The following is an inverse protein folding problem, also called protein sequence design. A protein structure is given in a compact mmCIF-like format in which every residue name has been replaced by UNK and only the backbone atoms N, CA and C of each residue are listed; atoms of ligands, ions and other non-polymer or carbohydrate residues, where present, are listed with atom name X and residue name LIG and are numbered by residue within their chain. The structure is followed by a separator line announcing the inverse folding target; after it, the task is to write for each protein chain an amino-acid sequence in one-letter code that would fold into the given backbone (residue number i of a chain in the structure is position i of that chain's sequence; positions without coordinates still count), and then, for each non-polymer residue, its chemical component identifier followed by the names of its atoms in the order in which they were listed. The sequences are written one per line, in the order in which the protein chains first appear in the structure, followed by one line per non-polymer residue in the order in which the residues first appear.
data_IF_248695582560
#
_entry.id   IF_248695582560
#
_cell.length_a   1.000
_cell.length_b   1.000
_cell.length_c   1.000
_cell.angle_alpha   90.00
_cell.angle_beta   90.00
_cell.angle_gamma   90.00
#
_symmetry.space_group_name_H-M   'P 1'
#
loop_
_entity.id
_entity.type
_entity.pdbx_description
1 polymer ?
#
# COMPACT_ATOMS: atom_id res chain seq x y z
N UNK A 1 19.67 -18.49 -17.44
CA UNK A 1 18.29 -18.16 -16.40
C UNK A 1 17.41 -19.37 -16.13
N UNK A 2 17.08 -19.23 -14.16
CA UNK A 2 16.15 -20.23 -14.24
C UNK A 2 14.67 -19.70 -15.43
N UNK A 3 13.78 -21.05 -16.04
CA UNK A 3 13.04 -21.02 -17.12
C UNK A 3 11.74 -20.78 -15.61
N UNK A 4 11.75 -20.84 -14.43
CA UNK A 4 10.86 -20.71 -13.73
C UNK A 4 10.11 -19.02 -13.42
N UNK A 5 9.45 -18.20 -13.66
CA UNK A 5 9.19 -17.06 -12.82
C UNK A 5 8.35 -17.68 -11.61
N UNK A 6 8.85 -17.05 -10.48
CA UNK A 6 8.92 -16.72 -9.20
C UNK A 6 8.09 -15.69 -8.23
N UNK A 7 7.33 -15.65 -7.53
CA UNK A 7 6.86 -14.31 -6.95
C UNK A 7 7.57 -14.73 -5.48
N UNK A 8 8.40 -13.57 -5.07
CA UNK A 8 8.37 -13.23 -4.05
C UNK A 8 7.85 -12.79 -2.95
N UNK A 9 7.60 -12.91 -1.67
CA UNK A 9 5.97 -12.16 -1.04
C UNK A 9 6.79 -11.40 0.20
N UNK A 10 6.87 -9.85 0.95
CA UNK A 10 7.75 -9.75 1.86
C UNK A 10 6.36 -8.75 2.51
N UNK A 11 6.01 -9.26 3.78
CA UNK A 11 4.73 -8.81 4.36
C UNK A 11 5.61 -7.67 5.30
N UNK A 12 4.70 -6.74 5.93
CA UNK A 12 4.95 -5.80 6.75
C UNK A 12 4.02 -4.98 7.13
N UNK A 13 3.32 -4.43 8.28
CA UNK A 13 2.45 -3.76 8.63
C UNK A 13 2.45 -2.15 9.05
N UNK A 14 1.55 -1.53 8.89
CA UNK A 14 2.03 0.01 9.50
C UNK A 14 0.23 0.03 9.85
N UNK A 15 0.15 1.48 11.22
CA UNK A 15 -1.03 1.75 11.58
C UNK A 15 -1.41 3.05 11.42
N UNK A 16 -2.39 3.26 10.68
CA UNK A 16 -2.83 4.90 10.40
C UNK A 16 -4.44 5.06 10.46
N UNK A 17 -4.52 6.56 10.84
CA UNK A 17 -5.71 6.67 11.01
C UNK A 17 -6.05 7.88 9.45
N UNK A 18 -7.17 7.66 9.20
CA UNK A 18 -7.66 8.15 7.91
C UNK A 18 -9.08 8.48 8.30
N UNK A 19 -9.68 9.44 7.08
CA UNK A 19 -11.25 9.51 7.09
C UNK A 19 -11.36 9.53 5.64
N UNK A 20 -12.70 9.26 5.41
CA UNK A 20 -13.29 8.95 4.01
C UNK A 20 -13.88 10.27 3.49
N UNK A 21 -13.72 11.04 2.84
CA UNK A 21 -14.25 12.28 3.04
C UNK A 21 -13.71 12.69 1.22
N UNK A 22 -15.13 13.43 0.75
CA UNK A 22 -15.11 14.29 -0.95
C UNK A 22 -15.04 15.79 -0.50
N UNK A 23 -14.45 16.81 -0.26
CA UNK A 23 -14.46 17.93 -0.10
C UNK A 23 -15.62 18.75 -0.62
N UNK A 24 -15.66 17.80 -2.22
CA UNK A 24 -16.30 18.76 -3.05
C UNK A 24 -18.49 18.20 -2.99
N UNK A 25 -18.59 17.13 -1.89
CA UNK A 25 -20.04 17.35 -2.06
C UNK A 25 -20.04 17.67 -0.59
N UNK A 26 -21.28 17.90 -0.49
CA UNK A 26 -22.16 18.23 0.67
C UNK A 26 -21.79 16.85 2.16
N UNK A 27 -22.67 17.51 3.08
CA UNK A 27 -22.04 16.69 3.91
C UNK A 27 -23.12 15.43 4.31
N UNK A 28 -24.37 15.43 4.19
CA UNK A 28 -25.39 14.41 3.93
C UNK A 28 -24.59 13.55 2.48
N UNK A 29 -24.30 13.83 1.35
CA UNK A 29 -23.83 12.61 0.35
C UNK A 29 -22.65 12.19 0.66
N UNK A 30 -21.63 12.80 1.84
CA UNK A 30 -20.12 11.89 2.55
C UNK A 30 -20.93 10.82 3.33
N UNK A 31 -21.71 11.58 4.26
CA UNK A 31 -22.30 10.55 5.01
C UNK A 31 -23.27 8.93 4.72
N UNK A 32 -23.73 9.61 3.38
CA UNK A 32 -25.02 8.27 2.79
C UNK A 32 -24.12 7.67 1.91
N UNK A 33 -22.82 7.73 1.84
CA UNK A 33 -21.62 7.08 0.67
C UNK A 33 -20.62 6.05 1.71
N UNK A 34 -20.07 7.13 2.54
CA UNK A 34 -18.78 6.50 3.21
C UNK A 34 -19.12 6.29 4.50
N UNK A 35 -20.53 6.77 4.64
CA UNK A 35 -21.32 6.11 6.53
C UNK A 35 -20.26 6.14 7.60
N UNK A 36 -19.75 5.13 8.23
CA UNK A 36 -19.21 5.15 9.41
C UNK A 36 -17.69 6.00 9.43
N UNK A 37 -17.10 5.71 7.99
CA UNK A 37 -15.85 5.69 7.40
C UNK A 37 -15.58 7.58 7.33
N UNK A 38 -16.79 8.19 7.05
CA UNK A 38 -17.02 9.40 7.36
C UNK A 38 -16.42 10.44 8.85
N UNK A 39 -16.38 10.06 9.68
CA UNK A 39 -16.07 10.26 11.11
C UNK A 39 -15.68 11.54 11.36
N UNK A 40 -15.88 13.12 11.31
CA UNK A 40 -14.82 13.93 11.57
C UNK A 40 -13.66 14.02 12.24
N UNK A 41 -14.53 12.94 12.93
CA UNK A 41 -12.86 12.82 14.41
C UNK A 41 -11.66 11.88 13.63
N UNK A 42 -12.06 11.22 12.73
CA UNK A 42 -11.51 9.75 11.85
C UNK A 42 -11.46 8.58 12.44
N UNK A 43 -11.08 7.52 11.65
CA UNK A 43 -10.86 6.09 12.36
C UNK A 43 -9.89 5.70 11.73
N UNK A 44 -9.28 4.70 12.10
CA UNK A 44 -8.19 4.35 12.41
C UNK A 44 -7.90 2.64 11.75
N UNK A 45 -6.55 1.88 11.13
CA UNK A 45 -6.63 0.77 11.32
C UNK A 45 -5.22 0.23 11.18
N UNK A 46 -5.12 -1.12 11.79
CA UNK A 46 -3.98 -1.86 11.59
C UNK A 46 -3.86 -2.30 10.03
N UNK A 47 -3.04 -1.61 9.19
CA UNK A 47 -3.19 -2.07 7.81
C UNK A 47 -1.88 -3.11 7.75
N UNK A 48 -2.32 -4.69 7.05
CA UNK A 48 -1.21 -5.99 6.87
C UNK A 48 -0.85 -5.47 4.98
N UNK A 49 0.56 -4.88 5.02
CA UNK A 49 0.87 -5.10 3.98
C UNK A 49 1.64 -6.65 2.74
N UNK A 50 1.43 -6.35 1.91
CA UNK A 50 1.89 -7.71 1.27
C UNK A 50 2.72 -6.62 -0.37
N UNK A 51 3.68 -7.17 -0.27
CA UNK A 51 4.80 -6.65 -1.37
C UNK A 51 5.12 -8.14 -2.06
N UNK A 52 4.80 -7.92 -2.96
CA UNK A 52 4.74 -9.14 -4.58
C UNK A 52 5.98 -8.78 -5.17
N UNK A 53 7.18 -9.53 -5.44
CA UNK A 53 7.86 -9.25 -6.46
C UNK A 53 8.02 -10.19 -7.19
N UNK A 54 7.78 -10.28 -8.46
CA UNK A 54 7.73 -11.17 -9.51
C UNK A 54 8.65 -11.26 -10.59
N UNK A 55 9.84 -12.58 -11.27
CA UNK A 55 11.33 -12.24 -11.40
C UNK A 55 11.24 -14.11 -11.83
N UNK A 56 12.32 -13.86 -12.69
CA UNK A 56 13.20 -15.30 -13.06
C UNK A 56 13.97 -15.15 -11.66
N UNK A 57 14.49 -16.22 -10.92
CA UNK A 57 15.47 -16.63 -9.85
C UNK A 57 16.79 -16.63 -10.94
N UNK A 58 17.77 -15.92 -10.58
CA UNK A 58 18.85 -15.40 -10.34
C UNK A 58 19.60 -17.05 -10.26
N UNK A 59 20.31 -17.67 -11.44
CA UNK A 59 21.01 -18.82 -11.64
C UNK A 59 21.95 -18.68 -10.81
N UNK A 60 23.01 -18.28 -10.10
CA UNK A 60 24.19 -18.63 -9.47
C UNK A 60 23.62 -18.40 -7.55
N UNK A 61 22.64 -17.22 -7.29
CA UNK A 61 21.65 -16.96 -6.30
C UNK A 61 20.44 -17.74 -5.85
N UNK A 62 20.03 -18.22 -6.94
CA UNK A 62 18.94 -18.77 -6.59
C UNK A 62 17.31 -17.91 -6.25
N UNK A 63 17.45 -16.67 -6.16
CA UNK A 63 16.74 -15.79 -5.55
C UNK A 63 16.15 -14.72 -7.44
N UNK A 64 14.95 -14.74 -6.51
CA UNK A 64 14.35 -13.43 -7.76
C UNK A 64 14.58 -11.90 -7.67
N UNK A 65 14.47 -11.95 -5.95
CA UNK A 65 15.51 -10.74 -5.30
C UNK A 65 15.83 -11.11 -3.88
N UNK A 66 16.79 -10.61 -3.37
CA UNK A 66 17.21 -10.59 -1.97
C UNK A 66 15.50 -9.66 -0.92
N UNK A 67 14.82 -10.40 -0.26
CA UNK A 67 14.21 -9.51 0.58
C UNK A 67 14.55 -9.00 1.63
N UNK A 68 16.07 -8.69 2.02
CA UNK A 68 16.23 -7.67 2.73
C UNK A 68 16.02 -6.81 1.86
N UNK A 69 16.36 -6.33 0.56
CA UNK A 69 16.37 -5.03 -0.29
C UNK A 69 14.67 -4.66 -0.40
N UNK A 70 13.73 -5.24 -0.64
CA UNK A 70 12.41 -5.28 -0.01
C UNK A 70 11.89 -4.89 0.67
N UNK A 71 12.44 -4.86 2.16
CA UNK A 71 12.36 -5.11 3.06
C UNK A 71 12.61 -3.36 3.45
N UNK A 72 14.10 -3.15 2.93
CA UNK A 72 14.24 -1.80 3.74
C UNK A 72 14.04 -0.66 2.42
N UNK A 73 13.40 -1.26 1.11
CA UNK A 73 12.58 -0.32 0.51
C UNK A 73 11.23 -0.33 1.17
N UNK A 74 10.48 -0.87 1.65
CA UNK A 74 9.36 -0.86 2.24
C UNK A 74 9.29 0.04 3.63
N UNK A 75 10.84 -0.21 4.71
CA UNK A 75 10.56 0.78 6.21
C UNK A 75 10.90 1.98 5.21
N UNK A 76 11.41 2.30 4.36
CA UNK A 76 11.96 3.67 4.23
C UNK A 76 11.25 4.39 3.58
N UNK A 77 10.89 4.22 2.14
CA UNK A 77 9.51 4.24 1.57
C UNK A 77 8.10 4.84 1.98
N UNK A 78 7.85 3.45 2.41
CA UNK A 78 6.16 3.46 2.95
C UNK A 78 6.54 3.77 4.61
N UNK A 79 6.94 2.75 5.22
CA UNK A 79 6.79 2.49 6.68
C UNK A 79 7.03 3.95 7.16
N UNK A 80 8.13 4.67 7.32
CA UNK A 80 8.67 6.14 7.54
C UNK A 80 7.60 7.12 6.96
N UNK A 81 6.90 7.46 6.02
CA UNK A 81 5.76 7.49 5.55
C UNK A 81 4.50 8.27 5.99
N UNK A 82 4.04 6.43 6.42
CA UNK A 82 3.01 5.88 7.11
C UNK A 82 2.27 5.55 8.28
N UNK A 83 3.32 4.82 8.64
CA UNK A 83 3.23 4.18 10.36
C UNK A 83 3.14 5.26 11.51
N UNK A 84 2.09 5.11 12.32
CA UNK A 84 1.30 6.18 13.36
C UNK A 84 1.22 7.73 12.45
N UNK A 85 0.48 7.80 11.29
CA UNK A 85 0.44 8.55 10.73
C UNK A 85 -1.16 9.09 10.64
N UNK A 86 -1.60 10.39 10.28
CA UNK A 86 -3.09 10.61 9.68
C UNK A 86 -2.86 10.63 8.36
N UNK A 87 -3.21 9.70 7.38
CA UNK A 87 -3.01 9.82 5.54
C UNK A 87 -3.63 10.95 5.69
N UNK A 88 -4.83 11.46 5.98
CA UNK A 88 -5.17 13.21 5.74
C UNK A 88 -4.30 13.98 5.53
N UNK A 89 -3.72 14.28 6.40
CA UNK A 89 -3.09 15.22 7.35
C UNK A 89 -1.36 15.86 6.73
N UNK A 90 -1.03 14.25 7.17
CA UNK A 90 0.15 14.07 7.25
C UNK A 90 1.01 13.25 6.38
N UNK A 91 0.13 12.80 5.52
CA UNK A 91 1.29 12.40 3.93
C UNK A 91 0.71 13.13 2.88
N UNK A 92 1.88 13.13 1.95
CA UNK A 92 1.39 14.70 1.08
C UNK A 92 0.75 13.98 0.05
N UNK A 93 0.88 12.58 -0.75
CA UNK A 93 -0.15 12.60 -1.25
C UNK A 93 -1.62 12.25 -1.25
N UNK A 94 -2.27 12.30 -0.15
CA UNK A 94 -3.33 12.05 0.75
C UNK A 94 -3.80 13.49 0.99
N UNK A 95 -3.47 14.77 0.93
CA UNK A 95 -3.81 16.20 0.79
C UNK A 95 -5.22 16.26 -0.19
N UNK A 96 -4.93 16.01 -1.49
CA UNK A 96 -5.97 16.15 -2.53
C UNK A 96 -6.68 14.77 -2.98
N UNK A 97 -6.09 13.29 -2.40
CA UNK A 97 -6.51 12.11 -2.66
C UNK A 97 -7.37 11.31 -1.59
N UNK A 98 -8.76 11.13 -1.62
CA UNK A 98 -9.40 10.45 -0.42
C UNK A 98 -7.96 9.23 -0.08
N UNK A 99 -8.38 9.03 1.18
CA UNK A 99 -7.42 7.35 1.62
C UNK A 99 -8.21 6.41 1.28
N UNK A 100 -9.06 6.07 0.24
CA UNK A 100 -9.44 4.48 0.23
C UNK A 100 -8.12 3.55 0.16
N UNK A 101 -8.68 2.24 0.67
CA UNK A 101 -7.95 0.89 0.56
C UNK A 101 -7.38 1.21 -1.06
N UNK A 102 -7.59 1.05 -1.60
CA UNK A 102 -7.41 1.39 -3.33
C UNK A 102 -6.82 2.42 -3.33
N UNK A 103 -6.83 3.31 -3.11
CA UNK A 103 -6.13 4.52 -3.46
C UNK A 103 -4.55 4.49 -2.74
N UNK A 104 -4.61 4.02 -1.37
CA UNK A 104 -3.36 3.63 -0.63
C UNK A 104 -2.86 2.68 -1.27
N UNK A 105 -3.02 1.34 -1.83
CA UNK A 105 -2.74 0.56 -2.53
C UNK A 105 -1.61 0.84 -3.30
N UNK A 106 -2.35 1.86 -4.40
CA UNK A 106 -1.95 2.49 -6.24
C UNK A 106 -0.68 3.67 -5.72
N UNK A 107 -1.17 4.21 -4.80
CA UNK A 107 0.06 5.18 -4.05
C UNK A 107 1.21 4.29 -3.44
N UNK A 108 1.21 3.27 -2.74
CA UNK A 108 2.07 2.54 -2.24
C UNK A 108 3.07 1.57 -3.56
N UNK A 109 2.30 1.73 -4.32
CA UNK A 109 3.02 0.68 -5.59
C UNK A 109 3.90 2.39 -5.91
N UNK A 110 3.21 2.85 -6.41
CA UNK A 110 3.89 3.74 -6.70
C UNK A 110 5.12 4.80 -6.56
N UNK A 111 5.07 4.34 -5.26
CA UNK A 111 6.00 4.56 -4.46
C UNK A 111 6.93 3.55 -4.64
N UNK A 112 6.95 2.15 -3.89
CA UNK A 112 8.04 1.51 -4.95
C UNK A 112 8.33 0.90 -5.67
N UNK A 113 7.35 1.45 -6.94
CA UNK A 113 8.09 0.94 -8.13
C UNK A 113 9.04 1.79 -8.68
N UNK A 114 9.14 2.69 -8.02
CA UNK A 114 10.56 3.67 -8.03
C UNK A 114 11.31 3.15 -7.90
N UNK A 115 11.86 2.71 -6.96
CA UNK A 115 13.17 2.14 -6.14
C UNK A 115 13.44 0.47 -7.14
N UNK A 116 12.60 -0.28 -7.86
CA UNK A 116 12.67 -1.24 -8.19
C UNK A 116 13.16 -1.60 -9.53
N UNK A 117 13.69 -2.50 -10.34
CA UNK A 117 14.14 -2.41 -11.77
C UNK A 117 12.67 -2.90 -12.29
N UNK A 118 12.69 -2.31 -13.94
CA UNK A 118 11.47 -2.67 -14.24
C UNK A 118 11.54 -4.33 -14.88
N UNK A 119 12.60 -4.81 -14.82
CA UNK A 119 12.59 -6.54 -14.95
C UNK A 119 11.75 -7.25 -14.07
N UNK A 120 11.35 -6.90 -12.76
CA UNK A 120 10.51 -7.53 -12.15
C UNK A 120 9.03 -6.60 -11.96
N UNK A 121 8.11 -7.67 -11.73
CA UNK A 121 6.44 -7.36 -11.68
C UNK A 121 5.96 -6.85 -10.51
N UNK A 122 5.69 -6.08 -9.99
CA UNK A 122 5.47 -5.72 -8.29
C UNK A 122 3.74 -5.55 -8.49
N UNK A 123 2.81 -6.54 -7.49
CA UNK A 123 1.10 -6.32 -6.95
C UNK A 123 1.89 -6.32 -5.41
N UNK A 124 0.94 -5.63 -4.78
CA UNK A 124 0.58 -4.85 -3.65
C UNK A 124 -0.62 -5.36 -3.26
N UNK A 125 -0.50 -5.91 -2.40
CA UNK A 125 -2.04 -6.17 -1.52
C UNK A 125 -2.17 -6.19 0.03
N UNK A 126 -2.91 -4.91 0.07
CA UNK A 126 -3.08 -4.54 1.22
C UNK A 126 -4.55 -4.75 1.99
N UNK A 127 -4.39 -5.12 3.23
CA UNK A 127 -5.75 -5.27 4.31
C UNK A 127 -5.80 -4.26 4.96
N UNK A 128 -6.89 -3.88 4.99
CA UNK A 128 -7.79 -2.79 5.55
C UNK A 128 -7.93 -3.60 6.80
N UNK A 129 -8.68 -4.41 6.41
CA UNK A 129 -9.04 -5.62 7.85
C UNK A 129 -8.51 -6.88 6.89
N UNK A 130 -8.84 -7.62 8.44
CA UNK A 130 -8.48 -9.50 7.81
C UNK A 130 -9.96 -9.58 7.07
N UNK A 131 -10.60 -9.10 6.52
CA UNK A 131 -11.93 -9.45 5.75
C UNK A 131 -11.71 -8.35 4.44
N UNK A 132 -10.52 -7.40 4.35
CA UNK A 132 -11.28 -6.65 3.06
C UNK A 132 -9.62 -5.96 3.07
N UNK A 133 -9.50 -6.33 1.81
CA UNK A 133 -8.21 -5.88 1.32
C UNK A 133 -8.01 -5.46 -0.59
N UNK A 134 -7.29 -4.98 -0.72
CA UNK A 134 -7.25 -4.55 -2.05
C UNK A 134 -6.03 -5.06 -2.86
N UNK A 135 -5.70 -5.81 -4.17
CA UNK A 135 -4.60 -6.44 -4.90
C UNK A 135 -4.60 -4.97 -6.16
N UNK A 136 -3.13 -4.65 -6.34
CA UNK A 136 -2.68 -3.24 -7.66
C UNK A 136 -1.58 -3.60 -7.71
N UNK A 137 -1.36 -3.88 -9.36
CA UNK A 137 -2.24 -3.87 -10.17
C UNK A 137 -2.64 -5.44 -9.98
N UNK A 138 -3.84 -5.46 -10.89
CA UNK A 138 -4.86 -6.69 -10.95
C UNK A 138 -4.45 -7.10 -12.16
#
# INVERSE_FOLDING_TARGET
MSNYKTAVIRREHFNAAHRLHNTFWSDKKNKEIFGKCNNPNFHGHNYELEVKVIGYTDPETGYVIDTKIVSDIIKKEVLEKFDHKNLNLDVEEFKSLNPTVENIAMVIFNIIRKELDEKFELKIKLYETQRNFVEYPY
#
